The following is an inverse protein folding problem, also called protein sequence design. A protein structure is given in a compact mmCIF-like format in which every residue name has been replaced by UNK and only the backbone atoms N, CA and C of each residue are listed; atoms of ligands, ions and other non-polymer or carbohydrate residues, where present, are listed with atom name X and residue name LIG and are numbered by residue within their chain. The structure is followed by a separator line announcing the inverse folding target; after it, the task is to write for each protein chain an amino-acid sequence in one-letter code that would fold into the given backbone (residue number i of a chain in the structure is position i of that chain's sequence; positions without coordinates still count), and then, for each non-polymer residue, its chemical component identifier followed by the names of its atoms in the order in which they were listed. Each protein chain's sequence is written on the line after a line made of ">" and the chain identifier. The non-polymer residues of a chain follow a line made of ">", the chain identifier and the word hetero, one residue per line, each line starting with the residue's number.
data_IF_750114004630
#
_entry.id   IF_750114004630
#
_cell.length_a   1.000
_cell.length_b   1.000
_cell.length_c   1.000
_cell.angle_alpha   90.00
_cell.angle_beta   90.00
_cell.angle_gamma   90.00
#
_symmetry.space_group_name_H-M   'P 1'
#
loop_
_entity.id
_entity.type
_entity.pdbx_description
1 polymer ?
#
# COMPACT_ATOMS: atom_id res chain seq x y z
N UNK A 1 -26.19 9.46 -10.19
CA UNK A 1 -24.97 10.71 -10.01
C UNK A 1 -23.74 9.85 -11.02
N UNK A 2 -23.39 10.83 -11.87
CA UNK A 2 -22.40 10.16 -12.90
C UNK A 2 -20.77 9.97 -12.43
N UNK A 3 -19.72 9.77 -12.75
CA UNK A 3 -18.31 9.26 -12.24
C UNK A 3 -17.89 11.00 -12.31
N UNK A 4 -18.06 11.76 -13.15
CA UNK A 4 -17.34 13.37 -13.30
C UNK A 4 -18.49 13.67 -12.34
N UNK A 5 -19.80 13.78 -11.92
CA UNK A 5 -20.51 14.64 -10.57
C UNK A 5 -19.91 14.29 -9.45
N UNK A 6 -19.67 12.95 -9.45
CA UNK A 6 -19.17 12.26 -7.98
C UNK A 6 -17.51 12.85 -7.36
N UNK A 7 -17.26 12.84 -8.59
CA UNK A 7 -15.53 13.54 -8.59
C UNK A 7 -15.81 15.24 -8.39
N UNK A 8 -16.68 15.50 -8.99
CA UNK A 8 -16.58 17.29 -9.18
C UNK A 8 -17.04 17.67 -7.85
N UNK A 9 -17.93 17.02 -7.15
CA UNK A 9 -19.00 17.35 -6.37
C UNK A 9 -19.08 17.12 -5.13
N UNK A 10 -18.46 15.72 -4.68
CA UNK A 10 -18.34 15.31 -3.50
C UNK A 10 -17.77 16.10 -2.47
N UNK A 11 -18.13 15.87 -1.29
CA UNK A 11 -18.14 16.58 0.17
C UNK A 11 -17.79 15.61 1.46
N UNK A 12 -16.20 15.26 1.72
CA UNK A 12 -16.16 13.97 2.18
C UNK A 12 -16.60 14.48 3.83
N UNK A 13 -17.15 15.08 3.85
CA UNK A 13 -17.91 14.94 5.27
C UNK A 13 -19.82 14.50 5.30
N UNK A 14 -19.65 14.21 3.70
CA UNK A 14 -20.98 13.59 3.21
C UNK A 14 -20.96 12.19 3.53
N UNK A 15 -19.47 11.35 3.40
CA UNK A 15 -19.02 9.94 3.53
C UNK A 15 -19.34 9.74 4.61
N UNK A 16 -19.74 8.45 5.44
CA UNK A 16 -19.75 7.28 6.21
C UNK A 16 -18.70 7.74 7.24
N UNK A 17 -18.96 7.93 8.68
CA UNK A 17 -18.07 7.96 9.69
C UNK A 17 -16.88 7.22 9.51
N UNK A 18 -17.32 5.53 9.30
CA UNK A 18 -16.38 4.55 8.85
C UNK A 18 -15.63 4.83 7.99
N UNK A 19 -15.93 5.74 6.62
CA UNK A 19 -15.17 5.27 5.40
C UNK A 19 -14.35 6.51 5.67
N UNK A 20 -14.84 7.82 6.36
CA UNK A 20 -13.75 9.06 6.71
C UNK A 20 -12.82 8.44 7.63
N UNK A 21 -12.69 7.58 8.75
CA UNK A 21 -11.72 7.29 9.29
C UNK A 21 -10.68 6.68 9.06
N UNK A 22 -11.51 5.62 8.00
CA UNK A 22 -10.51 4.85 7.19
C UNK A 22 -9.32 5.82 5.96
N UNK A 23 -9.86 6.78 5.49
CA UNK A 23 -9.30 7.53 4.74
C UNK A 23 -8.03 8.05 5.50
N UNK A 24 -8.60 8.92 6.68
CA UNK A 24 -7.15 9.42 7.62
C UNK A 24 -6.39 7.91 8.23
N UNK A 25 -7.10 6.89 8.25
CA UNK A 25 -6.05 5.91 8.80
C UNK A 25 -5.26 5.37 7.66
N UNK A 26 -5.74 5.18 6.48
CA UNK A 26 -4.84 4.80 5.21
C UNK A 26 -3.97 5.96 4.82
N UNK A 27 -4.15 7.26 5.17
CA UNK A 27 -2.88 8.50 5.10
C UNK A 27 -2.20 8.22 6.18
N UNK A 28 -2.17 7.76 7.30
CA UNK A 28 -1.13 7.62 8.03
C UNK A 28 -0.34 6.29 7.93
N UNK A 29 -1.15 5.68 7.49
CA UNK A 29 -0.41 4.16 7.18
C UNK A 29 0.40 4.38 5.88
N UNK A 30 0.28 4.83 5.09
CA UNK A 30 0.98 5.33 3.69
C UNK A 30 2.20 5.95 4.48
N UNK A 31 2.34 6.94 4.60
CA UNK A 31 2.52 8.03 5.52
C UNK A 31 4.18 7.38 6.21
N UNK A 32 3.63 6.48 6.77
CA UNK A 32 4.33 5.68 7.95
C UNK A 32 5.11 4.90 7.49
N UNK A 33 4.71 3.95 6.45
CA UNK A 33 5.05 3.01 5.51
C UNK A 33 6.17 3.50 4.43
N UNK A 34 6.01 5.10 3.78
CA UNK A 34 7.25 5.60 3.16
C UNK A 34 8.29 5.98 4.12
N UNK A 35 7.96 6.88 5.55
CA UNK A 35 8.91 6.69 6.42
C UNK A 35 9.74 5.61 6.32
N UNK A 36 9.62 4.52 6.59
CA UNK A 36 9.75 2.86 7.32
C UNK A 36 11.25 2.88 6.01
N UNK A 37 9.86 3.39 4.33
CA UNK A 37 11.10 3.23 3.26
C UNK A 37 12.05 4.23 2.99
N UNK A 38 12.31 5.07 3.48
CA UNK A 38 12.37 6.02 3.34
C UNK A 38 14.40 6.60 2.75
N UNK A 39 14.68 5.49 3.68
CA UNK A 39 16.65 5.41 3.15
C UNK A 39 16.38 4.03 2.64
N UNK A 40 15.70 2.67 2.10
CA UNK A 40 15.80 1.87 1.21
C UNK A 40 16.55 1.70 0.13
N UNK A 41 16.67 0.75 -0.69
CA UNK A 41 17.73 0.82 -1.97
C UNK A 41 16.63 1.44 -3.40
N UNK A 42 15.15 1.12 -3.41
CA UNK A 42 14.10 1.76 -3.90
C UNK A 42 13.66 2.52 -4.29
N UNK A 43 13.75 3.40 -2.75
CA UNK A 43 13.80 4.82 -2.25
C UNK A 43 14.70 5.53 -3.29
N UNK A 44 15.70 5.40 -2.89
CA UNK A 44 17.00 6.20 -3.06
C UNK A 44 17.48 6.00 -4.53
N UNK A 45 17.21 4.79 -5.14
CA UNK A 45 17.24 4.20 -6.31
C UNK A 45 16.09 5.52 -7.59
N UNK A 46 14.60 5.45 -7.08
CA UNK A 46 13.93 6.39 -7.45
C UNK A 46 14.14 7.69 -7.25
N UNK A 47 13.82 7.67 -6.22
CA UNK A 47 14.08 9.25 -5.84
C UNK A 47 15.31 9.96 -7.19
N UNK A 48 16.60 9.53 -6.70
CA UNK A 48 17.79 9.49 -7.58
C UNK A 48 17.40 10.00 -9.26
N UNK A 49 16.31 8.49 -9.94
CA UNK A 49 16.19 8.55 -11.42
C UNK A 49 14.81 9.27 -11.43
N UNK A 50 13.88 9.92 -10.36
CA UNK A 50 13.12 11.49 -10.47
C UNK A 50 14.05 12.55 -10.64
N UNK A 51 15.46 12.60 -9.97
CA UNK A 51 15.79 14.07 -9.70
C UNK A 51 16.69 14.35 -11.28
N UNK A 52 17.23 13.23 -11.72
CA UNK A 52 17.89 12.75 -13.39
C UNK A 52 17.23 13.36 -14.46
N UNK A 53 15.79 12.51 -14.50
CA UNK A 53 15.30 12.47 -15.37
C UNK A 53 13.94 13.38 -15.11
N UNK A 54 13.72 13.62 -14.20
CA UNK A 54 12.45 14.33 -14.18
C UNK A 54 12.34 15.84 -13.41
N UNK A 55 13.04 16.95 -14.44
CA UNK A 55 13.78 17.84 -13.69
C UNK A 55 12.49 18.92 -13.43
N UNK A 56 12.96 19.87 -12.00
CA UNK A 56 11.51 20.45 -12.14
C UNK A 56 10.88 21.41 -12.95
N UNK A 57 9.61 21.50 -12.82
CA UNK A 57 8.88 22.16 -14.42
C UNK A 57 7.92 22.86 -13.52
N UNK A 58 6.89 23.17 -14.73
CA UNK A 58 5.67 24.58 -14.37
C UNK A 58 4.95 23.57 -13.13
N UNK A 59 4.68 22.28 -12.97
CA UNK A 59 3.75 21.41 -12.08
C UNK A 59 5.38 20.91 -11.31
N UNK A 60 6.21 21.64 -10.08
CA UNK A 60 6.92 21.08 -9.20
C UNK A 60 6.71 20.73 -7.77
N UNK A 61 7.13 19.56 -7.51
CA UNK A 61 6.69 18.66 -6.08
C UNK A 61 7.91 18.59 -5.91
N UNK A 62 7.89 18.16 -4.15
CA UNK A 62 9.25 17.95 -3.20
C UNK A 62 8.73 16.23 -3.38
N UNK A 63 10.01 15.84 -3.30
CA UNK A 63 10.03 14.40 -2.87
C UNK A 63 9.87 14.06 -1.65
N UNK A 64 8.53 13.44 -1.57
CA UNK A 64 8.55 12.48 0.43
C UNK A 64 9.86 12.20 0.61
N UNK A 65 9.84 13.04 2.29
CA UNK A 65 10.70 12.83 2.64
C UNK A 65 12.38 12.87 2.62
N UNK A 66 12.38 13.90 1.09
CA UNK A 66 13.84 14.07 0.99
C UNK A 66 13.43 15.53 0.45
N UNK A 67 12.26 16.36 -0.34
CA UNK A 67 12.01 17.64 -0.01
C UNK A 67 12.82 18.50 -1.23
N UNK A 68 13.49 17.59 -2.26
CA UNK A 68 14.26 17.94 -3.48
C UNK A 68 12.64 18.05 -4.23
N UNK A 69 12.66 18.94 -4.83
CA UNK A 69 11.83 19.54 -5.73
C UNK A 69 12.20 18.95 -7.47
N UNK A 70 11.47 18.22 -7.88
CA UNK A 70 11.18 17.71 -9.26
C UNK A 70 9.96 17.59 -9.71
N UNK A 71 9.82 17.52 -10.89
CA UNK A 71 8.62 17.43 -12.12
C UNK A 71 7.51 16.70 -11.34
N UNK A 72 6.38 16.94 -10.84
CA UNK A 72 5.24 16.23 -10.48
C UNK A 72 4.97 14.74 -10.56
N UNK A 73 5.26 14.32 -11.95
CA UNK A 73 5.44 12.80 -13.10
C UNK A 73 6.51 12.01 -11.94
N UNK A 74 7.52 12.71 -11.85
CA UNK A 74 8.73 12.13 -10.79
C UNK A 74 8.41 11.96 -9.82
N UNK A 75 7.93 12.89 -8.97
CA UNK A 75 7.75 12.69 -7.77
C UNK A 75 6.88 11.55 -7.47
N UNK A 76 5.42 11.58 -7.96
CA UNK A 76 4.60 10.86 -7.83
C UNK A 76 5.14 9.24 -8.37
N UNK A 77 6.14 9.40 -9.58
CA UNK A 77 6.60 7.97 -9.85
C UNK A 77 7.21 7.63 -8.69
N UNK A 78 8.56 8.11 -7.84
CA UNK A 78 9.04 8.00 -6.70
C UNK A 78 8.35 7.67 -5.74
N UNK A 79 6.98 8.16 -5.13
CA UNK A 79 6.60 8.66 -4.10
C UNK A 79 5.74 7.25 -4.04
N UNK A 80 5.02 6.44 -5.31
CA UNK A 80 4.39 4.87 -5.39
C UNK A 80 5.42 4.03 -5.32
N UNK A 81 6.74 4.25 -5.89
CA UNK A 81 8.11 3.05 -5.63
C UNK A 81 7.87 2.87 -3.96
N UNK A 82 8.09 4.11 -3.61
CA UNK A 82 8.41 4.08 -2.23
C UNK A 82 7.29 3.77 -1.10
N UNK A 83 6.11 3.80 -1.47
CA UNK A 83 5.24 3.25 -0.76
C UNK A 83 5.15 1.78 -0.47
N UNK A 84 5.35 1.57 -1.76
CA UNK A 84 5.29 -0.32 -1.73
C UNK A 84 6.43 -0.99 -1.42
N UNK A 85 8.10 -0.16 -1.50
CA UNK A 85 8.91 -0.61 -1.38
C UNK A 85 8.97 -1.89 -0.15
N UNK A 86 8.44 -1.68 0.76
CA UNK A 86 8.22 -2.30 1.98
C UNK A 86 7.55 -3.43 2.13
N UNK A 87 6.38 -3.52 0.82
CA UNK A 87 5.09 -4.87 1.35
C UNK A 87 4.22 -4.19 1.92
N UNK A 88 3.95 -3.13 2.99
CA UNK A 88 3.30 -3.00 4.32
C UNK A 88 2.20 -2.12 4.48
N UNK A 89 1.75 -1.91 3.10
CA UNK A 89 0.55 -0.96 2.57
C UNK A 89 -0.99 -1.55 2.71
N UNK A 90 -2.12 -1.24 3.20
CA UNK A 90 -3.24 -1.54 3.33
C UNK A 90 -3.88 -1.69 1.87
N UNK A 91 -4.29 -3.10 2.19
CA UNK A 91 -4.99 -3.28 0.65
C UNK A 91 -6.47 -3.68 0.11
N UNK A 92 -6.72 -4.43 -1.06
CA UNK A 92 -8.36 -4.53 -1.21
C UNK A 92 -8.54 -5.90 -1.63
N UNK A 93 -9.72 -7.06 -0.58
CA UNK A 93 -9.75 -8.45 -1.55
C UNK A 93 -10.67 -8.18 -2.71
N UNK A 94 -11.14 -7.46 -2.84
CA UNK A 94 -12.44 -7.65 -4.64
C UNK A 94 -10.88 -7.38 -5.81
N UNK A 95 -10.68 -6.22 -5.39
CA UNK A 95 -9.17 -5.34 -6.24
C UNK A 95 -7.54 -6.39 -6.57
N UNK A 96 -7.76 -7.19 -5.45
CA UNK A 96 -6.70 -7.75 -5.38
C UNK A 96 -5.91 -7.11 -5.09
N UNK A 97 -5.40 -5.99 -5.03
CA UNK A 97 -4.24 -4.81 -4.51
C UNK A 97 -4.73 -4.05 -3.48
N UNK A 98 -4.06 -2.93 -4.37
CA UNK A 98 -3.31 -1.46 -3.47
C UNK A 98 -3.57 -0.40 -3.64
N UNK A 99 -4.80 0.23 -3.62
CA UNK A 99 -5.26 1.73 -4.09
C UNK A 99 -4.31 2.70 -3.58
N UNK A 100 -3.51 2.76 -2.06
CA UNK A 100 -3.02 3.98 -1.36
C UNK A 100 -1.52 4.21 -1.86
N UNK A 101 -1.21 2.71 -1.98
CA UNK A 101 0.36 3.37 -2.38
C UNK A 101 0.75 3.80 -3.32
N UNK A 102 -0.46 4.12 -4.53
CA UNK A 102 -0.59 4.87 -5.81
C UNK A 102 -1.07 6.13 -5.28
N UNK A 103 -2.09 6.14 -4.83
CA UNK A 103 -3.21 7.30 -4.90
C UNK A 103 -2.38 8.48 -3.49
N UNK A 104 -2.45 7.95 -2.73
CA UNK A 104 -1.60 9.12 -1.73
C UNK A 104 -0.36 10.19 -2.06
N UNK A 105 1.14 9.51 -2.56
CA UNK A 105 1.66 9.70 -2.72
C UNK A 105 1.15 10.44 -4.41
N UNK A 106 0.81 9.99 -5.29
CA UNK A 106 0.46 10.94 -6.73
C UNK A 106 -0.77 12.19 -6.22
N UNK A 107 -1.09 12.00 -5.07
CA UNK A 107 -2.38 13.27 -4.78
C UNK A 107 -1.49 14.45 -3.86
N UNK A 108 -0.77 13.79 -2.92
CA UNK A 108 0.17 14.84 -2.37
C UNK A 108 1.64 15.42 -3.26
N UNK A 109 2.17 14.57 -4.25
CA UNK A 109 2.57 15.44 -5.20
C UNK A 109 2.08 16.31 -6.11
N UNK A 110 0.77 16.27 -6.53
CA UNK A 110 0.08 17.13 -7.05
C UNK A 110 -0.82 18.27 -6.39
N UNK A 111 -0.85 18.10 -5.04
CA UNK A 111 -1.50 19.03 -4.16
C UNK A 111 -0.28 20.21 -3.82
N UNK A 112 1.03 19.97 -3.59
CA UNK A 112 2.15 20.20 -3.27
C UNK A 112 2.53 21.45 -4.57
N UNK A 113 2.29 20.63 -6.08
CA UNK A 113 2.60 21.50 -6.74
C UNK A 113 1.89 22.54 -7.34
N UNK A 114 0.32 22.53 -6.97
CA UNK A 114 -0.58 23.18 -7.29
C UNK A 114 -0.15 24.32 -5.93
N UNK A 115 0.46 23.99 -4.56
CA UNK A 115 0.54 24.76 -3.52
C UNK A 115 2.04 25.57 -4.34
N UNK A 116 2.76 25.38 -5.19
CA UNK A 116 4.28 25.70 -5.50
C UNK A 116 3.72 26.73 -6.28
N UNK A 117 2.44 26.63 -7.31
CA UNK A 117 1.79 27.64 -7.71
C UNK A 117 0.99 28.55 -7.22
N UNK A 118 0.75 28.71 -5.61
CA UNK A 118 0.15 29.41 -5.17
C UNK A 118 -1.45 29.20 -5.13
N UNK A 119 -2.20 28.35 -4.92
CA UNK A 119 -3.42 27.17 -5.19
C UNK A 119 -3.12 26.73 -3.53
N UNK A 120 -3.81 27.09 -2.57
CA UNK A 120 -4.00 26.92 -1.22
C UNK A 120 -4.97 25.54 -1.40
N UNK A 121 -4.34 24.43 -0.96
CA UNK A 121 -4.97 23.04 -0.88
C UNK A 121 -5.85 22.96 0.63
N UNK A 122 -6.88 23.24 0.97
CA UNK A 122 -7.59 22.95 2.49
C UNK A 122 -7.37 21.55 2.25
N UNK A 123 -7.17 20.94 3.44
CA UNK A 123 -7.34 19.63 4.11
C UNK A 123 -8.30 18.89 4.26
N UNK A 124 -9.69 19.47 4.34
CA UNK A 124 -11.01 19.03 3.87
C UNK A 124 -11.07 18.66 2.14
N UNK A 125 -10.46 19.38 1.40
CA UNK A 125 -10.18 19.08 0.07
C UNK A 125 -9.15 18.38 -0.43
N UNK A 126 -8.35 18.14 0.43
CA UNK A 126 -7.37 16.87 0.24
C UNK A 126 -7.73 15.72 0.32
N UNK A 127 -8.43 15.35 1.70
CA UNK A 127 -9.14 14.85 1.98
C UNK A 127 -10.20 13.85 1.34
N UNK A 128 -10.84 14.87 0.56
CA UNK A 128 -12.01 14.57 -0.39
C UNK A 128 -11.28 14.02 -1.55
N UNK A 129 -10.30 14.51 -2.25
CA UNK A 129 -9.64 13.91 -3.23
C UNK A 129 -8.99 12.54 -2.59
N UNK A 130 -8.37 12.21 -1.98
CA UNK A 130 -7.99 10.90 -1.09
C UNK A 130 -9.12 9.99 -1.36
N UNK A 131 -10.40 10.60 -0.78
CA UNK A 131 -11.23 9.73 -0.44
C UNK A 131 -12.26 8.80 -2.17
N UNK A 132 -12.57 10.19 -2.92
CA UNK A 132 -12.80 9.45 -4.43
C UNK A 132 -11.42 8.89 -4.65
N UNK A 133 -10.09 9.39 -4.96
CA UNK A 133 -9.00 8.57 -5.38
C UNK A 133 -9.03 6.85 -5.00
N UNK A 134 -9.24 6.56 -3.70
CA UNK A 134 -9.55 5.55 -3.44
C UNK A 134 -10.28 4.42 -3.59
N UNK A 135 -11.40 5.59 -3.77
CA UNK A 135 -13.25 4.46 -3.99
C UNK A 135 -13.28 4.24 -5.48
N UNK A 136 -12.57 4.98 -6.34
CA UNK A 136 -12.47 5.06 -7.92
C UNK A 136 -11.54 3.86 -8.37
N UNK A 137 -10.52 3.68 -7.81
CA UNK A 137 -9.26 2.88 -8.03
C UNK A 137 -9.56 1.76 -7.50
N UNK A 138 -10.11 1.61 -6.12
CA UNK A 138 -10.62 0.06 -6.14
C UNK A 138 -11.71 -0.17 -7.20
N UNK A 139 -12.84 0.35 -7.33
CA UNK A 139 -13.90 -0.09 -8.16
C UNK A 139 -13.27 -0.61 -9.71
N UNK A 140 -12.28 0.62 -10.08
CA UNK A 140 -11.85 0.33 -11.05
C UNK A 140 -11.06 -1.26 -11.09
N UNK A 141 -10.16 -1.60 -10.01
CA UNK A 141 -9.74 -2.35 -9.66
C UNK A 141 -10.13 -3.78 -9.55
N UNK A 142 -11.66 -3.76 -8.65
CA UNK A 142 -12.59 -4.85 -9.13
C UNK A 142 -13.17 -5.42 -10.03
N UNK A 143 -13.25 -4.26 -10.76
CA UNK A 143 -13.76 -3.97 -12.73
C UNK A 143 -12.81 -5.03 -13.46
N UNK A 144 -11.59 -4.75 -13.14
CA UNK A 144 -10.75 -5.39 -14.16
C UNK A 144 -10.39 -6.47 -13.50
N UNK A 145 -10.60 -6.97 -12.41
CA UNK A 145 -10.30 -8.75 -11.72
C UNK A 145 -11.83 -9.04 -12.23
N UNK A 146 -12.69 -8.86 -12.42
CA UNK A 146 -13.99 -9.60 -12.76
C UNK A 146 -14.13 -9.85 -14.28
N UNK A 147 -12.88 -8.86 -15.04
CA UNK A 147 -12.83 -9.10 -16.90
C UNK A 147 -11.78 -9.50 -16.95
N UNK A 148 -10.91 -9.65 -16.18
CA UNK A 148 -9.77 -10.25 -16.77
C UNK A 148 -9.40 -11.95 -16.13
N UNK A 149 -8.97 -12.63 -16.39
CA UNK A 149 -8.33 -14.27 -15.88
C UNK A 149 -7.00 -13.54 -15.46
N UNK A 150 -6.38 -13.02 -15.53
CA UNK A 150 -5.05 -12.94 -15.37
C UNK A 150 -5.12 -11.73 -14.01
N UNK A 151 -4.88 -12.43 -12.53
CA UNK A 151 -4.17 -11.43 -11.44
C UNK A 151 -2.88 -10.08 -11.98
N UNK A 152 -3.58 -8.65 -12.37
CA UNK A 152 -2.92 -7.71 -12.76
C UNK A 152 -2.70 -6.54 -11.37
N UNK A 153 -1.30 -6.15 -11.44
CA UNK A 153 -1.01 -5.42 -10.83
C UNK A 153 -2.08 -3.98 -10.60
N UNK A 154 -1.45 -3.55 -9.38
CA UNK A 154 -2.50 -2.46 -8.99
C UNK A 154 -1.94 -1.38 -9.70
N UNK A 155 -0.81 -1.00 -9.79
CA UNK A 155 -0.89 0.31 -10.87
C UNK A 155 -1.66 0.34 -12.21
N UNK A 156 -1.83 -0.90 -12.51
CA UNK A 156 -2.70 -1.05 -13.92
C UNK A 156 -4.02 -0.05 -13.45
N UNK A 157 -4.87 -0.25 -12.70
CA UNK A 157 -6.02 0.50 -12.40
C UNK A 157 -6.06 1.31 -11.32
N UNK A 158 -5.08 1.44 -9.98
CA UNK A 158 -5.34 2.74 -9.53
C UNK A 158 -4.86 4.26 -10.53
N UNK A 159 -4.70 4.43 -11.20
CA UNK A 159 -4.13 5.70 -12.38
C UNK A 159 -5.59 6.27 -12.79
N UNK A 160 -6.60 5.42 -12.88
CA UNK A 160 -8.13 5.88 -12.97
C UNK A 160 -8.63 6.71 -11.60
N UNK A 161 -8.18 5.99 -10.40
CA UNK A 161 -8.33 7.29 -9.18
C UNK A 161 -7.46 8.40 -9.29
N UNK A 162 -6.43 8.24 -9.87
CA UNK A 162 -5.50 9.46 -9.66
C UNK A 162 -6.30 10.56 -10.67
N UNK A 163 -6.92 10.21 -12.08
CA UNK A 163 -7.89 10.99 -13.00
C UNK A 163 -9.01 11.15 -11.95
N UNK A 164 -9.21 10.68 -11.39
CA UNK A 164 -10.78 11.29 -10.31
C UNK A 164 -10.39 11.99 -9.41
N UNK A 165 -9.00 12.10 -9.06
CA UNK A 165 -8.91 12.74 -7.73
C UNK A 165 -8.33 13.93 -8.01
N UNK A 166 -7.29 14.32 -9.53
CA UNK A 166 -6.89 14.54 -9.99
C UNK A 166 -7.66 15.99 -11.11
N UNK A 167 -8.98 15.20 -11.60
CA UNK A 167 -9.70 16.28 -12.46
C UNK A 167 -10.52 16.94 -11.63
N UNK A 168 -11.02 16.66 -10.08
CA UNK A 168 -11.37 17.40 -8.64
C UNK A 168 -9.97 18.77 -8.12
N UNK A 169 -9.12 18.37 -8.43
CA UNK A 169 -7.70 19.13 -7.96
C UNK A 169 -7.35 20.31 -9.44
N UNK A 170 -7.84 19.66 -10.51
CA UNK A 170 -7.07 20.78 -11.65
C UNK A 170 -8.11 21.58 -12.38
N UNK A 171 -9.49 20.95 -11.82
CA UNK A 171 -11.16 22.27 -12.31
C UNK A 171 -11.32 21.46 -13.34
N UNK A 172 -11.17 20.08 -14.30
CA UNK A 172 -11.11 20.52 -15.28
C UNK A 172 -12.84 19.39 -15.33
N UNK A 173 -13.56 20.10 -16.72
CA UNK A 173 -15.18 19.58 -17.35
C UNK A 173 -14.76 18.00 -17.81
N UNK A 174 -15.99 17.84 -17.94
CA UNK A 174 -16.86 16.19 -18.06
C UNK A 174 -15.93 15.92 -19.28
N UNK A 175 -15.70 16.58 -20.37
CA UNK A 175 -15.27 15.59 -21.79
C UNK A 175 -13.72 16.22 -21.48
N UNK A 176 -13.15 16.54 -21.18
CA UNK A 176 -11.53 16.58 -20.80
C UNK A 176 -11.22 15.12 -19.39
N UNK A 177 -12.11 15.38 -18.35
CA UNK A 177 -12.37 14.36 -17.49
C UNK A 177 -12.18 12.76 -18.50
N UNK A 178 -13.40 12.91 -19.02
CA UNK A 178 -13.58 11.73 -19.64
C UNK A 178 -12.59 11.18 -20.68
N UNK A 179 -11.52 12.04 -21.18
CA UNK A 179 -10.27 11.79 -22.44
C UNK A 179 -9.38 11.26 -21.29
N UNK A 180 -9.04 11.82 -20.10
CA UNK A 180 -7.98 11.48 -19.32
C UNK A 180 -8.07 10.29 -18.57
N UNK A 181 -9.38 9.82 -18.37
CA UNK A 181 -9.54 8.47 -17.67
C UNK A 181 -9.31 7.09 -19.01
N UNK A 182 -9.74 7.86 -20.36
CA UNK A 182 -9.49 6.86 -21.31
C UNK A 182 -7.86 6.71 -21.68
N UNK A 183 -6.78 7.76 -21.54
CA UNK A 183 -5.60 7.60 -21.51
C UNK A 183 -4.84 6.96 -20.55
N UNK A 184 -5.37 7.45 -19.02
CA UNK A 184 -4.91 6.63 -18.01
C UNK A 184 -5.12 5.39 -18.21
N UNK A 185 -6.08 4.74 -18.51
CA UNK A 185 -6.70 3.18 -18.78
C UNK A 185 -5.80 3.15 -19.69
N UNK A 186 -5.66 3.30 -20.74
CA UNK A 186 -4.96 2.80 -21.64
C UNK A 186 -3.05 2.54 -21.61
N UNK A 187 -3.10 3.70 -21.25
CA UNK A 187 -1.51 3.85 -21.07
C UNK A 187 -1.08 3.02 -19.65
N UNK A 188 -2.07 2.71 -18.99
CA UNK A 188 -1.30 1.49 -17.36
C UNK A 188 -1.02 0.24 -17.96
N UNK A 189 -0.09 -0.07 -17.68
CA UNK A 189 0.35 -1.43 -17.99
C UNK A 189 -0.34 -2.44 -17.13
N UNK A 190 -0.83 -3.36 -17.50
CA UNK A 190 -2.16 -4.13 -16.86
C UNK A 190 -0.61 -5.41 -16.64
N UNK A 191 0.11 -4.93 -15.87
CA UNK A 191 1.08 -6.00 -15.43
C UNK A 191 0.88 -7.15 -14.64
N UNK A 192 1.24 -8.42 -15.32
CA UNK A 192 0.81 -10.00 -14.47
C UNK A 192 1.53 -9.57 -13.39
N UNK A 193 0.37 -9.82 -11.96
CA UNK A 193 1.51 -9.66 -10.42
C UNK A 193 2.29 -10.64 -10.44
N UNK A 194 1.50 -12.14 -10.65
CA UNK A 194 2.31 -13.47 -10.21
C UNK A 194 3.84 -13.12 -10.95
N UNK A 195 4.16 -12.34 -11.97
CA UNK A 195 5.37 -12.31 -12.41
C UNK A 195 6.25 -12.12 -11.49
N UNK A 196 6.27 -11.15 -10.67
CA UNK A 196 6.72 -10.22 -9.35
C UNK A 196 6.71 -10.86 -8.51
N UNK A 197 5.62 -12.10 -8.01
CA UNK A 197 5.74 -12.80 -6.96
C UNK A 197 6.15 -14.28 -6.80
N UNK A 198 6.68 -14.73 -8.03
CA UNK A 198 7.68 -15.52 -8.07
C UNK A 198 9.06 -15.29 -8.62
N UNK A 199 9.07 -13.92 -9.13
CA UNK A 199 10.31 -13.20 -9.28
C UNK A 199 10.28 -11.94 -8.63
N UNK A 200 10.44 -12.14 -7.56
CA UNK A 200 10.92 -10.55 -6.50
C UNK A 200 11.53 -9.65 -7.05
N UNK A 201 11.15 -8.29 -7.47
CA UNK A 201 12.15 -7.13 -7.99
C UNK A 201 11.85 -5.97 -7.66
N UNK A 202 12.34 -5.09 -7.68
CA UNK A 202 12.32 -3.44 -7.32
C UNK A 202 10.88 -3.19 -8.25
N UNK A 203 10.23 -3.73 -8.89
CA UNK A 203 8.77 -3.37 -9.85
C UNK A 203 7.98 -3.24 -9.11
N UNK A 204 7.71 -4.14 -8.28
CA UNK A 204 6.83 -3.83 -7.11
C UNK A 204 5.31 -4.23 -7.91
N UNK A 205 4.34 -3.96 -7.39
CA UNK A 205 3.02 -3.84 -7.86
C UNK A 205 2.44 -2.67 -8.60
N UNK A 206 4.10 -2.17 -9.73
CA UNK A 206 3.53 -0.86 -10.12
C UNK A 206 3.02 0.71 -10.19
N UNK A 207 2.99 0.77 -8.76
CA UNK A 207 2.46 1.46 -8.55
C UNK A 207 2.76 3.14 -8.52
N UNK A 208 3.93 3.29 -8.54
CA UNK A 208 4.72 4.67 -9.18
C UNK A 208 4.63 4.69 -10.59
N UNK A 209 4.73 3.61 -11.49
CA UNK A 209 4.33 3.59 -13.19
C UNK A 209 2.52 3.84 -12.83
N UNK A 210 1.71 3.43 -11.92
CA UNK A 210 0.18 4.16 -12.40
C UNK A 210 -0.41 5.60 -11.67
N UNK A 211 0.86 5.62 -10.40
CA UNK A 211 0.81 7.20 -10.17
C UNK A 211 1.11 7.82 -11.39
N UNK A 212 2.16 7.59 -12.08
CA UNK A 212 2.79 8.62 -13.43
C UNK A 212 1.20 8.53 -14.99
N UNK A 213 1.07 7.39 -14.72
CA UNK A 213 0.71 7.55 -16.09
C UNK A 213 -1.24 8.16 -15.53
N UNK A 214 -2.09 8.08 -14.35
CA UNK A 214 -2.74 8.81 -14.11
C UNK A 214 -2.59 11.01 -14.15
N UNK A 215 -1.38 10.91 -13.44
CA UNK A 215 -1.03 12.25 -13.67
C UNK A 215 -0.83 12.53 -15.35
N UNK A 216 0.04 11.65 -15.87
CA UNK A 216 0.27 12.18 -17.13
C UNK A 216 -0.81 12.33 -18.06
N UNK A 217 -1.85 11.30 -18.19
CA UNK A 217 -3.09 11.06 -18.81
C UNK A 217 -4.25 12.55 -18.77
N UNK A 218 -4.15 13.32 -17.04
CA UNK A 218 -4.68 14.02 -16.83
C UNK A 218 -3.84 15.43 -17.83
N UNK A 219 -2.44 15.85 -17.65
CA UNK A 219 -1.97 16.81 -18.16
C UNK A 219 -2.42 16.62 -19.67
N UNK A 220 -2.08 15.70 -20.27
CA UNK A 220 -2.65 15.18 -21.75
C UNK A 220 -3.89 15.54 -22.50
N UNK A 221 -4.63 15.39 -21.58
CA UNK A 221 -6.22 15.77 -21.46
C UNK A 221 -5.97 16.96 -21.71
N UNK A 222 -5.88 17.80 -20.92
CA UNK A 222 -5.83 19.29 -20.49
C UNK A 222 -5.28 20.02 -21.93
N UNK A 223 -4.07 19.47 -22.41
CA UNK A 223 -3.66 19.97 -23.97
C UNK A 223 -4.58 19.21 -25.21
N UNK A 224 -5.29 18.54 -24.51
CA UNK A 224 -6.63 18.63 -25.94
C UNK A 224 -6.44 16.98 -26.62
N UNK A 225 -5.75 16.28 -25.84
CA UNK A 225 -5.51 14.91 -26.63
C UNK A 225 -6.55 14.00 -26.01
N UNK A 226 -6.83 13.20 -27.10
CA UNK A 226 -8.17 12.09 -26.83
C UNK A 226 -8.13 11.28 -26.69
N UNK A 227 -8.72 10.20 -25.62
CA UNK A 227 -8.50 9.06 -25.03
C UNK A 227 -9.38 8.33 -25.58
N UNK A 228 -9.35 7.33 -25.91
CA UNK A 228 -10.15 5.81 -26.25
C UNK A 228 -10.67 5.31 -24.81
N UNK A 229 -12.52 5.66 -24.72
CA UNK A 229 -13.18 5.44 -23.68
C UNK A 229 -12.29 4.10 -22.75
N UNK A 230 -12.21 4.40 -21.25
CA UNK A 230 -11.85 3.34 -20.50
C UNK A 230 -12.52 1.98 -20.21
N UNK A 231 -12.45 1.43 -20.68
CA UNK A 231 -13.13 -0.29 -20.89
C UNK A 231 -13.55 -0.74 -19.07
N UNK A 232 -12.66 -0.03 -18.14
CA UNK A 232 -13.46 -0.44 -16.65
C UNK A 232 -14.09 0.24 -15.75
N UNK A 233 -14.31 1.48 -16.04
CA UNK A 233 -15.62 2.14 -16.15
C UNK A 233 -16.29 2.23 -16.75
N UNK A 234 -16.62 2.46 -18.30
CA UNK A 234 -17.71 2.48 -19.31
C UNK A 234 -18.36 1.38 -19.91
N UNK A 235 -17.36 0.20 -20.07
CA UNK A 235 -18.26 -0.78 -20.78
C UNK A 235 -19.28 -1.32 -19.77
N UNK A 236 -20.35 -1.77 -20.57
CA UNK A 236 -21.82 -2.14 -19.97
C UNK A 236 -21.40 -3.13 -19.15
N UNK A 237 -20.65 -4.31 -19.33
CA UNK A 237 -20.52 -5.89 -18.68
C UNK A 237 -19.99 -5.22 -17.22
N UNK A 238 -18.93 -3.71 -17.00
CA UNK A 238 -18.51 -3.49 -15.36
C UNK A 238 -19.69 -2.40 -15.15
N UNK A 239 -20.69 -2.11 -15.44
CA UNK A 239 -21.54 -1.62 -14.76
C UNK A 239 -22.15 -1.35 -13.05
N UNK A 240 -22.28 -2.30 -12.93
CA UNK A 240 -22.84 -3.14 -11.81
C UNK A 240 -21.35 -2.42 -10.69
N UNK A 241 -19.98 -2.48 -10.81
CA UNK A 241 -19.50 -1.87 -10.00
C UNK A 241 -19.24 -0.68 -10.30
N UNK A 242 -20.19 0.28 -10.36
CA UNK A 242 -20.32 1.43 -10.75
C UNK A 242 -21.40 2.00 -10.02
N UNK A 243 -22.41 1.61 -10.27
CA UNK A 243 -24.11 1.65 -10.15
C UNK A 243 -24.06 2.13 -8.16
N UNK A 244 -23.33 2.11 -7.62
CA UNK A 244 -24.02 2.50 -6.22
C UNK A 244 -22.61 3.22 -5.83
N UNK A 245 -21.81 4.15 -6.66
CA UNK A 245 -21.14 4.97 -6.18
C UNK A 245 -21.77 6.05 -5.22
N UNK A 246 -20.73 6.47 -4.16
CA UNK A 246 -21.53 7.35 -3.24
C UNK A 246 -22.25 6.71 -2.41
N UNK A 247 -22.86 5.70 -2.82
CA UNK A 247 -23.95 4.51 -1.41
C UNK A 247 -23.10 3.83 -1.11
N UNK A 248 -22.70 2.87 -1.72
CA UNK A 248 -21.75 1.41 -0.92
C UNK A 248 -20.13 1.99 -1.13
N UNK A 249 -19.03 1.88 0.06
CA UNK A 249 -18.09 2.27 -0.48
C UNK A 249 -16.92 1.19 -0.34
N UNK A 250 -16.33 0.99 -1.38
CA UNK A 250 -15.30 -0.07 -1.40
C UNK A 250 -14.05 -0.20 -0.99
N UNK A 251 -13.94 1.38 -0.12
CA UNK A 251 -12.19 1.76 0.92
C UNK A 251 -13.12 1.64 2.28
N UNK A 252 -14.03 0.75 2.39
CA UNK A 252 -14.68 0.15 3.90
C UNK A 252 -14.20 -1.04 3.63
N UNK A 253 -13.67 -1.78 3.09
CA UNK A 253 -13.55 -3.24 2.65
C UNK A 253 -11.80 -3.15 2.75
N UNK A 254 -11.07 -2.58 2.89
CA UNK A 254 -9.57 -2.51 2.83
C UNK A 254 -8.98 -2.90 4.59
N UNK A 255 -7.96 -4.11 4.30
CA UNK A 255 -7.58 -4.50 5.11
C UNK A 255 -5.93 -4.08 5.38
N UNK A 256 -5.15 -3.81 6.96
CA UNK A 256 -4.21 -3.11 7.00
C UNK A 256 -3.48 -3.92 7.32
N UNK A 257 -1.91 -3.79 6.49
CA UNK A 257 -1.01 -4.94 7.11
C UNK A 257 -0.55 -4.71 8.41
N UNK A 258 0.22 -5.42 9.36
CA UNK A 258 0.62 -5.22 10.33
C UNK A 258 2.00 -5.36 9.88
N UNK A 259 2.30 -6.41 9.60
CA UNK A 259 4.04 -6.26 9.18
C UNK A 259 4.13 -6.50 7.53
N UNK A 260 5.64 -5.60 7.08
CA UNK A 260 5.65 -5.59 5.54
C UNK A 260 6.27 -7.03 4.92
N UNK A 261 5.31 -7.52 4.53
CA UNK A 261 4.87 -9.01 4.20
C UNK A 261 4.44 -9.11 3.08
N UNK A 262 4.17 -10.18 2.62
CA UNK A 262 3.43 -10.33 1.21
C UNK A 262 1.75 -11.05 2.36
N UNK A 263 1.15 -10.20 1.62
CA UNK A 263 -0.34 -10.36 2.34
C UNK A 263 -0.46 -11.98 2.33
N UNK A 264 -0.24 -12.74 1.58
CA UNK A 264 -0.39 -14.54 2.05
C UNK A 264 0.19 -14.93 2.77
N UNK A 265 1.26 -13.97 3.59
CA UNK A 265 2.38 -14.75 4.84
C UNK A 265 1.66 -14.55 5.96
N UNK A 266 0.54 -13.11 5.88
CA UNK A 266 0.01 -13.19 7.17
C UNK A 266 -0.45 -13.63 8.21
N UNK A 267 -1.45 -14.76 7.47
CA UNK A 267 -2.25 -15.47 8.62
C UNK A 267 -1.16 -16.07 9.61
N UNK A 268 -0.25 -16.82 8.92
CA UNK A 268 1.14 -17.46 10.07
C UNK A 268 1.71 -16.47 10.89
N UNK A 269 2.01 -15.52 10.62
CA UNK A 269 2.45 -14.45 11.24
C UNK A 269 1.58 -14.27 12.74
N UNK A 270 0.11 -14.38 12.48
CA UNK A 270 -0.99 -13.50 13.34
C UNK A 270 -1.07 -14.89 13.92
N UNK A 271 -0.47 -16.63 13.69
CA UNK A 271 -1.34 -17.68 14.44
C UNK A 271 -0.02 -17.43 15.81
N UNK A 272 1.40 -17.28 15.21
CA UNK A 272 2.43 -17.19 15.98
C UNK A 272 2.47 -16.16 17.16
N UNK A 273 2.22 -15.17 16.50
CA UNK A 273 2.07 -14.24 17.36
C UNK A 273 0.61 -14.48 19.09
N UNK A 274 -0.11 -15.35 18.49
CA UNK A 274 -1.21 -15.53 19.19
C UNK A 274 -0.64 -16.40 20.00
N UNK A 275 -0.01 -17.38 19.32
CA UNK A 275 0.68 -18.39 20.11
C UNK A 275 1.60 -17.95 21.39
N UNK A 276 2.88 -17.22 20.81
CA UNK A 276 3.54 -16.43 21.75
C UNK A 276 3.02 -15.64 22.59
N UNK A 277 2.00 -15.00 22.87
CA UNK A 277 1.12 -14.47 23.72
C UNK A 277 0.55 -15.76 24.73
N UNK A 278 0.19 -16.46 24.36
CA UNK A 278 -0.57 -17.73 25.37
C UNK A 278 0.68 -18.48 25.78
N UNK A 279 1.85 -18.34 25.21
CA UNK A 279 2.84 -19.14 25.95
C UNK A 279 4.17 -18.31 26.11
N UNK A 280 4.45 -17.86 27.12
CA UNK A 280 5.49 -16.34 27.46
C UNK A 280 6.67 -17.41 27.16
N UNK A 281 6.76 -18.21 27.33
CA UNK A 281 8.06 -19.20 27.22
C UNK A 281 8.44 -19.69 25.75
N UNK A 282 7.92 -19.54 24.78
CA UNK A 282 8.04 -19.93 23.56
C UNK A 282 8.94 -18.70 23.16
N UNK A 283 10.44 -19.13 22.83
CA UNK A 283 11.30 -19.08 21.60
C UNK A 283 12.02 -19.38 21.12
N UNK A 284 12.75 -18.73 19.86
CA UNK A 284 13.60 -19.33 19.04
C UNK A 284 14.57 -20.57 19.46
N UNK A 285 15.31 -20.47 21.16
CA UNK A 285 16.03 -21.77 21.26
C UNK A 285 15.02 -22.95 21.70
N UNK A 286 13.86 -22.87 22.44
CA UNK A 286 12.98 -24.02 22.93
C UNK A 286 12.25 -24.50 21.75
N UNK A 287 12.37 -24.08 19.86
CA UNK A 287 12.07 -24.56 19.30
C UNK A 287 12.71 -25.82 18.26
N UNK A 288 12.19 -26.90 18.53
CA UNK A 288 12.62 -27.55 17.77
C UNK A 288 12.47 -27.62 16.02
N UNK A 289 11.18 -27.41 15.44
CA UNK A 289 9.95 -27.57 14.41
C UNK A 289 9.21 -26.46 14.17
N UNK A 290 8.87 -26.20 13.19
CA UNK A 290 7.88 -24.73 13.11
C UNK A 290 6.83 -25.45 11.97
N UNK A 291 5.91 -26.16 11.48
CA UNK A 291 4.84 -26.92 10.73
C UNK A 291 3.93 -25.62 9.96
N UNK A 292 3.91 -25.01 9.07
CA UNK A 292 2.62 -23.79 8.18
C UNK A 292 1.85 -24.81 7.70
N UNK A 293 0.91 -24.87 7.77
CA UNK A 293 -0.82 -25.56 7.35
C UNK A 293 -0.87 -23.90 6.48
N UNK A 294 -0.70 -24.07 4.86
CA UNK A 294 -1.92 -23.09 4.14
C UNK A 294 -2.34 -23.32 2.80
N UNK A 295 -2.91 -22.56 1.55
CA UNK A 295 -3.07 -22.65 0.77
C UNK A 295 -2.03 -22.75 -0.04
N UNK A 296 -1.77 -23.23 -1.31
CA UNK A 296 -0.84 -23.48 -2.50
C UNK A 296 0.04 -22.22 -3.06
N UNK A 297 -1.26 -20.87 -3.06
CA UNK A 297 -0.44 -19.80 -3.62
C UNK A 297 0.59 -19.41 -2.10
N UNK A 298 0.24 -19.48 -1.11
CA UNK A 298 1.37 -18.99 0.39
C UNK A 298 2.18 -20.04 -0.02
N UNK A 299 1.92 -21.46 0.13
CA UNK A 299 3.05 -22.66 0.45
C UNK A 299 4.38 -22.14 -0.65
N UNK A 300 3.88 -21.58 -2.12
CA UNK A 300 5.10 -20.90 -2.95
C UNK A 300 5.83 -20.25 -2.33
N UNK A 301 5.74 -19.41 -1.65
CA UNK A 301 6.11 -18.26 -0.68
C UNK A 301 7.22 -19.47 0.46
N UNK A 302 8.04 -19.82 0.14
CA UNK A 302 9.04 -20.77 0.98
C UNK A 302 9.60 -19.85 1.88
N UNK A 303 10.68 -19.25 0.83
CA UNK A 303 11.83 -18.05 1.26
C UNK A 303 12.73 -18.00 2.57
N UNK A 304 12.95 -19.50 2.32
CA UNK A 304 14.36 -19.81 4.07
C UNK A 304 15.27 -19.01 3.99
N UNK A 305 15.91 -18.57 2.68
CA UNK A 305 16.84 -17.97 2.97
C UNK A 305 17.09 -16.82 1.76
N UNK A 306 16.31 -15.85 1.95
CA UNK A 306 16.34 -14.57 0.67
C UNK A 306 17.23 -13.92 0.59
N UNK A 307 17.86 -13.31 -0.55
CA UNK A 307 19.35 -12.70 -1.01
C UNK A 307 19.05 -11.31 -0.76
N UNK A 308 17.80 -10.73 -0.73
CA UNK A 308 17.55 -9.48 -1.02
C UNK A 308 16.27 -8.85 -0.50
N UNK A 309 16.16 -8.03 0.22
CA UNK A 309 14.79 -7.35 0.97
C UNK A 309 13.22 -7.36 -0.24
N UNK A 310 13.66 -7.55 -1.37
CA UNK A 310 12.64 -8.28 -2.35
C UNK A 310 12.26 -9.55 -2.45
N UNK A 311 13.14 -10.71 -2.05
CA UNK A 311 13.17 -12.09 -1.54
C UNK A 311 12.39 -11.76 0.02
N UNK A 312 12.94 -11.40 0.71
CA UNK A 312 12.68 -11.15 2.40
C UNK A 312 11.48 -10.83 2.47
N UNK A 313 10.86 -10.08 1.83
CA UNK A 313 8.69 -9.48 1.85
C UNK A 313 8.12 -10.79 0.97
N UNK A 314 8.37 -11.29 0.17
CA UNK A 314 7.90 -12.65 -0.63
C UNK A 314 8.35 -13.86 0.19
N UNK A 315 8.88 -13.59 1.18
CA UNK A 315 9.07 -15.03 1.62
C UNK A 315 8.00 -15.23 2.81
N UNK A 316 7.65 -16.29 3.14
CA UNK A 316 6.99 -16.74 4.16
C UNK A 316 7.97 -17.07 5.78
N UNK A 317 8.79 -18.19 5.17
CA UNK A 317 9.30 -18.68 6.76
C UNK A 317 10.04 -17.49 7.07
N UNK A 318 11.10 -17.33 5.87
CA UNK A 318 11.97 -15.59 6.86
C UNK A 318 11.07 -15.07 7.85
N UNK A 319 9.89 -13.84 7.69
CA UNK A 319 9.52 -12.72 8.34
C UNK A 319 8.84 -13.87 9.84
N UNK A 320 8.30 -15.35 9.41
CA UNK A 320 8.11 -15.88 10.46
C UNK A 320 9.01 -16.33 11.58
N UNK A 321 10.13 -16.54 11.07
CA UNK A 321 11.72 -16.98 11.85
C UNK A 321 11.88 -15.18 12.47
N UNK A 322 11.91 -14.19 11.93
CA UNK A 322 12.06 -13.26 12.23
C UNK A 322 11.21 -12.71 13.84
N UNK A 323 9.95 -12.81 13.47
CA UNK A 323 9.11 -12.56 14.44
C UNK A 323 9.39 -13.02 15.78
N UNK A 324 9.64 -14.47 15.82
CA UNK A 324 9.84 -14.93 16.74
C UNK A 324 11.27 -14.83 17.53
N UNK A 325 12.51 -14.82 16.81
CA UNK A 325 13.61 -14.48 17.21
C UNK A 325 13.88 -12.95 17.64
N UNK A 326 13.32 -11.70 17.41
CA UNK A 326 13.14 -10.47 17.69
C UNK A 326 12.22 -9.79 18.36
N UNK A 327 10.90 -10.95 18.20
CA UNK A 327 9.54 -10.43 18.97
C UNK A 327 8.71 -9.33 18.43
N UNK A 328 9.45 -8.47 16.97
CA UNK A 328 8.90 -8.19 16.02
C UNK A 328 9.11 -8.27 14.67
N UNK A 329 8.23 -7.88 13.70
CA UNK A 329 8.90 -7.79 12.20
C UNK A 329 8.60 -6.06 11.79
N UNK A 330 9.45 -5.41 11.34
CA UNK A 330 9.32 -4.40 10.62
C UNK A 330 10.31 -3.63 9.86
N UNK A 331 10.39 -2.33 9.35
CA UNK A 331 11.34 -2.08 8.42
C UNK A 331 12.72 -2.75 8.19
N UNK A 332 13.22 -3.09 9.27
CA UNK A 332 14.74 -3.30 10.28
C UNK A 332 14.48 -4.55 9.79
N UNK A 333 13.88 -5.58 10.36
CA UNK A 333 13.66 -7.41 9.93
C UNK A 333 13.81 -7.73 8.58
N UNK A 334 13.21 -6.90 7.46
CA UNK A 334 13.15 -7.61 6.48
C UNK A 334 14.14 -6.43 5.39
N UNK A 335 15.08 -5.92 5.94
CA UNK A 335 15.88 -5.27 5.22
C UNK A 335 17.32 -5.28 5.69
N UNK A 336 18.43 -4.55 5.04
CA UNK A 336 19.70 -4.78 5.50
C UNK A 336 20.32 -5.84 6.06
N UNK A 337 20.90 -5.54 7.14
CA UNK A 337 21.64 -6.83 7.39
C UNK A 337 20.80 -7.92 8.33
N UNK A 338 19.66 -8.02 8.54
CA UNK A 338 18.57 -8.48 9.10
C UNK A 338 18.30 -9.85 8.35
N UNK A 339 18.52 -9.79 6.94
CA UNK A 339 18.78 -10.38 5.99
C UNK A 339 19.06 -11.60 5.92
N UNK A 340 20.57 -11.24 6.39
CA UNK A 340 21.80 -12.22 6.84
C UNK A 340 22.09 -12.81 8.42
N UNK A 341 20.65 -12.50 8.82
CA UNK A 341 21.52 -13.01 10.64
C UNK A 341 21.15 -14.08 10.48
N UNK A 342 22.27 -14.91 11.10
CA UNK A 342 22.85 -16.08 11.77
C UNK A 342 21.82 -16.87 12.62
N UNK A 343 21.02 -16.31 13.43
CA UNK A 343 20.35 -16.60 14.35
C UNK A 343 18.57 -16.73 13.40
N UNK A 344 18.06 -16.09 12.64
CA UNK A 344 17.19 -15.69 12.05
C UNK A 344 17.00 -16.73 10.98
N UNK A 345 18.04 -16.54 9.94
CA UNK A 345 18.72 -18.13 9.49
C UNK A 345 18.15 -19.74 9.65
N UNK A 346 18.97 -19.48 10.89
CA UNK A 346 18.69 -21.02 11.35
C UNK A 346 17.77 -21.43 12.03
N UNK A 347 16.98 -20.24 12.71
CA UNK A 347 15.31 -20.86 12.71
C UNK A 347 14.45 -21.13 11.19
N UNK A 348 14.49 -20.44 10.27
CA UNK A 348 13.46 -20.08 9.28
C UNK A 348 14.16 -21.24 8.08
N UNK A 349 15.30 -21.56 8.44
CA UNK A 349 15.79 -23.15 7.98
C UNK A 349 14.81 -24.69 8.55
N UNK A 350 13.89 -24.29 10.02
CA UNK A 350 13.57 -25.40 10.80
C UNK A 350 12.06 -24.90 10.17
N UNK A 351 11.77 -24.15 9.40
CA UNK A 351 9.95 -23.87 9.12
C UNK A 351 9.57 -24.73 7.74
N UNK A 352 8.86 -25.83 8.19
CA UNK A 352 8.55 -26.36 6.85
C UNK A 352 6.89 -25.94 6.32
N UNK A 353 6.64 -25.43 5.39
CA UNK A 353 5.49 -24.95 4.69
C UNK A 353 5.10 -25.65 3.77
N UNK A 354 3.30 -26.30 3.97
CA UNK A 354 2.95 -27.24 3.34
C UNK A 354 1.62 -26.80 2.53
N UNK A 355 0.98 -27.53 2.10
CA UNK A 355 -0.34 -26.92 1.11
C UNK A 355 -1.21 -27.60 2.18
N UNK A 356 -2.09 -27.79 2.83
CA UNK A 356 -3.49 -28.13 3.60
C UNK A 356 -4.73 -27.99 2.25
N UNK A 357 -5.80 -29.13 2.11
CA UNK A 357 -6.54 -29.27 1.63
C UNK A 357 -7.64 -28.46 2.04
N UNK A 358 -8.02 -28.65 3.60
CA UNK A 358 -8.78 -27.79 3.75
C UNK A 358 -9.09 -26.28 4.02
N UNK A 359 -7.75 -25.91 3.66
CA UNK A 359 -7.42 -24.30 3.76
C UNK A 359 -7.68 -23.63 1.58
N UNK A 360 -6.91 -24.59 1.25
CA UNK A 360 -6.59 -24.30 -0.27
C UNK A 360 -8.36 -24.33 -0.79
N UNK A 361 -9.04 -25.05 -0.14
CA UNK A 361 -10.05 -24.92 -0.84
C UNK A 361 -11.35 -23.89 -0.35
N UNK A 362 -10.41 -23.00 0.57
CA UNK A 362 -11.21 -22.04 0.92
C UNK A 362 -10.60 -20.61 0.19
N UNK A 363 -9.56 -20.95 -0.04
CA UNK A 363 -9.48 -19.61 -1.31
C UNK A 363 -10.03 -19.60 -2.90
N UNK A 364 -10.15 -18.39 -3.31
CA UNK A 364 -9.20 -17.18 -2.69
C UNK A 364 -10.18 -16.37 -1.54
N UNK A 365 -11.55 -16.40 -1.51
CA UNK A 365 -12.13 -16.27 -0.42
C UNK A 365 -11.53 -16.06 0.76
N UNK A 366 -11.07 -16.68 1.56
CA UNK A 366 -10.68 -17.09 2.58
C UNK A 366 -8.59 -16.99 2.94
N UNK A 367 -7.86 -16.81 3.69
CA UNK A 367 -6.42 -16.52 3.04
C UNK A 367 -6.28 -16.78 4.71
N UNK A 368 -5.63 -18.24 5.10
CA UNK A 368 -5.37 -18.44 6.47
C UNK A 368 -4.56 -19.57 6.43
N UNK A 369 -4.19 -19.98 7.44
CA UNK A 369 -3.25 -20.47 8.00
C UNK A 369 -2.98 -21.25 9.37
N UNK A 370 -2.24 -22.30 9.26
CA UNK A 370 -2.45 -22.89 10.31
C UNK A 370 -0.98 -23.27 10.90
N UNK A 371 -0.48 -23.27 12.50
CA UNK A 371 0.44 -23.47 12.53
C UNK A 371 1.05 -24.73 13.93
N UNK A 372 1.87 -26.02 13.68
CA UNK A 372 1.97 -26.60 14.73
C UNK A 372 3.76 -26.44 15.13
N UNK A 373 3.74 -26.14 16.58
CA UNK A 373 5.24 -26.36 16.80
C UNK A 373 5.47 -27.21 17.55
N UNK A 374 6.95 -27.88 17.23
CA UNK A 374 7.43 -28.92 18.18
C UNK A 374 8.50 -28.55 18.51
N UNK A 375 8.27 -28.13 20.63
CA UNK A 375 9.28 -28.00 21.15
C UNK A 375 10.46 -29.02 21.27
N UNK A 376 12.20 -28.52 21.95
CA UNK A 376 12.55 -29.57 21.82
C UNK A 376 12.49 -30.51 23.38
N UNK A 377 11.65 -29.90 24.04
CA UNK A 377 11.46 -31.21 25.07
C UNK A 377 10.10 -31.89 24.78
N UNK A 378 9.83 -32.11 23.51
CA UNK A 378 9.01 -32.96 22.68
C UNK A 378 7.50 -32.64 22.92
N UNK A 379 7.25 -31.20 23.61
CA UNK A 379 5.90 -30.58 23.26
C UNK A 379 5.67 -30.05 22.40
N UNK A 380 4.09 -30.38 21.81
CA UNK A 380 3.57 -29.39 20.45
C UNK A 380 2.88 -28.96 20.49
N UNK A 381 2.58 -27.67 20.23
CA UNK A 381 1.65 -26.64 20.22
C UNK A 381 1.12 -26.17 18.95
N UNK A 382 -0.39 -26.00 18.90
CA UNK A 382 -0.89 -26.02 17.85
C UNK A 382 -2.07 -24.67 17.64
N UNK A 383 -1.88 -24.12 16.75
CA UNK A 383 -2.53 -22.92 16.65
C UNK A 383 -4.12 -22.77 15.95
N UNK A 384 -5.49 -22.72 16.02
CA UNK A 384 -6.64 -22.56 15.45
C UNK A 384 -6.02 -22.70 13.91
N UNK A 385 -6.83 -22.80 13.20
CA UNK A 385 -7.05 -21.91 11.49
C UNK A 385 -7.45 -20.56 11.81
N UNK A 386 -6.63 -20.01 11.27
CA UNK A 386 -6.02 -18.03 11.34
C UNK A 386 -6.33 -17.37 10.20
N UNK A 387 -6.90 -16.35 9.92
CA UNK A 387 -7.15 -15.27 9.30
C UNK A 387 -5.82 -14.19 9.28
N UNK A 388 -5.41 -13.31 9.07
CA UNK A 388 -4.84 -12.25 8.89
C UNK A 388 -5.35 -11.61 9.93
N UNK A 389 -4.56 -11.04 10.77
CA UNK A 389 -4.76 -10.08 11.68
C UNK A 389 -5.10 -8.12 10.65
N UNK A 390 -5.80 -7.40 10.93
CA UNK A 390 -6.18 -6.22 10.54
C UNK A 390 -6.92 -6.37 9.25
N UNK A 391 -7.96 -7.12 8.93
CA UNK A 391 -8.78 -7.73 7.99
C UNK A 391 -10.21 -6.95 8.40
N UNK A 392 -10.94 -6.70 7.60
CA UNK A 392 -12.11 -5.92 7.92
C UNK A 392 -13.34 -6.34 9.25
N UNK A 393 -12.82 -7.74 9.42
CA UNK A 393 -13.42 -8.36 10.09
C UNK A 393 -12.41 -8.08 11.18
N UNK A 394 -11.62 -8.03 11.78
CA UNK A 394 -10.33 -7.92 12.89
C UNK A 394 -9.31 -6.81 12.28
N UNK A 395 -10.16 -6.01 12.46
CA UNK A 395 -8.67 -4.11 11.79
C UNK A 395 -8.25 -3.87 12.90
N UNK A 396 -7.32 -3.47 12.53
CA UNK A 396 -6.02 -2.93 13.71
C UNK A 396 -7.20 -1.96 14.07
N UNK A 397 -6.96 -1.39 15.72
CA UNK A 397 -7.47 -0.59 16.35
C UNK A 397 -6.41 0.69 15.94
N UNK A 398 -6.42 1.80 16.18
CA UNK A 398 -6.33 3.28 15.93
C UNK A 398 -5.22 3.27 16.65
N UNK A 399 -4.83 2.89 18.07
CA UNK A 399 -4.00 2.64 18.73
C UNK A 399 -2.74 1.94 18.21
N UNK A 400 -2.82 0.50 17.55
CA UNK A 400 -2.00 -0.29 16.96
C UNK A 400 -1.64 0.27 15.68
N UNK A 401 -2.14 1.10 14.71
CA UNK A 401 -2.16 1.90 13.59
C UNK A 401 -1.12 2.78 13.93
N UNK A 402 -1.33 3.63 14.97
CA UNK A 402 -0.03 4.69 15.40
C UNK A 402 1.38 3.40 15.80
N UNK A 403 1.22 2.86 16.89
CA UNK A 403 2.07 1.61 17.06
C UNK A 403 3.00 1.28 15.52
N UNK A 404 1.84 0.69 14.50
CA UNK A 404 2.78 0.73 13.25
C UNK A 404 3.50 1.82 12.75
N UNK A 405 3.06 3.23 12.77
CA UNK A 405 3.44 4.33 12.67
C UNK A 405 4.75 4.28 13.19
N UNK A 406 5.04 4.22 14.52
CA UNK A 406 5.80 4.84 15.45
C UNK A 406 7.22 3.63 15.00
N UNK A 407 6.41 2.16 14.78
CA UNK A 407 7.40 1.06 14.75
C UNK A 407 8.51 1.34 13.13
N UNK A 408 7.55 2.12 12.07
CA UNK A 408 8.04 1.81 10.67
C UNK A 408 8.87 3.45 10.49
N UNK A 409 8.52 4.68 11.00
CA UNK A 409 8.78 5.96 11.61
C UNK A 409 10.26 6.00 12.23
N UNK A 410 10.50 4.87 12.41
CA UNK A 410 11.91 5.18 13.56
C UNK A 410 12.89 6.35 13.23
N UNK A 411 13.48 6.50 11.73
CA UNK A 411 14.05 7.19 10.98
C UNK A 411 13.56 8.75 11.41
N UNK A 412 12.72 8.92 11.17
CA UNK A 412 11.87 10.54 11.51
C UNK A 412 12.51 10.73 12.57
N UNK A 413 12.74 10.14 14.15
CA UNK A 413 12.80 10.77 15.48
C UNK A 413 11.53 10.56 16.15
N UNK A 414 10.82 10.98 17.06
CA UNK A 414 9.69 11.16 18.38
C UNK A 414 9.01 12.38 18.09
N UNK A 415 9.26 13.36 17.70
CA UNK A 415 9.53 14.83 17.36
C UNK A 415 8.48 14.79 16.43
N UNK A 416 9.59 14.82 15.41
CA UNK A 416 9.04 14.60 13.66
C UNK A 416 7.90 13.36 13.91
N UNK A 417 7.75 12.19 14.42
CA UNK A 417 7.12 11.26 14.58
C UNK A 417 5.71 11.80 14.77
N UNK A 418 5.78 12.30 16.29
CA UNK A 418 4.77 13.12 16.54
C UNK A 418 4.10 13.94 15.86
N UNK A 419 4.47 15.35 15.39
CA UNK A 419 4.49 16.35 14.03
C UNK A 419 3.27 15.92 13.40
N UNK A 420 3.94 14.28 12.15
CA UNK A 420 3.37 14.07 11.51
C UNK A 420 1.96 13.40 12.02
N UNK A 421 1.92 12.37 13.06
CA UNK A 421 0.65 11.96 13.05
C UNK A 421 -0.66 13.41 13.69
N UNK A 422 -0.22 14.26 14.44
CA UNK A 422 -0.82 15.18 14.62
C UNK A 422 -0.93 16.07 13.98
N UNK A 423 -0.61 16.53 12.58
CA UNK A 423 -0.67 17.14 11.32
C UNK A 423 -2.12 16.28 10.58
N UNK A 424 -1.70 15.01 10.22
CA UNK A 424 -2.87 13.93 9.97
C UNK A 424 -3.74 13.30 10.76
N UNK A 425 -4.13 13.77 11.85
CA UNK A 425 -5.46 13.60 12.58
C UNK A 425 -5.97 15.04 12.71
N UNK A 426 -5.37 15.98 12.51
CA UNK A 426 -5.69 17.71 12.41
C UNK A 426 -5.65 17.62 10.94
N UNK A 427 -5.79 16.86 10.31
CA UNK A 427 -5.86 17.44 8.60
C UNK A 427 -7.04 18.28 8.14
N UNK A 428 -8.09 17.75 8.80
CA UNK A 428 -9.67 17.95 8.31
C UNK A 428 -9.64 19.54 8.24
N UNK A 429 -9.47 20.07 9.40
CA UNK A 429 -8.99 21.61 9.66
C UNK A 429 -7.84 22.13 9.55
N UNK A 430 -7.22 21.85 8.72
CA UNK A 430 -5.93 22.85 8.36
C UNK A 430 -6.68 23.71 6.92
N UNK A 431 -6.06 24.78 6.90
CA UNK A 431 -6.45 26.01 5.62
C UNK A 431 -5.64 25.63 4.32
N UNK A 432 -4.64 24.82 4.77
CA UNK A 432 -3.75 24.29 3.75
C UNK A 432 -2.95 22.89 4.14
N UNK A 433 -3.20 22.20 3.50
CA UNK A 433 -3.26 20.57 4.13
C UNK A 433 -1.60 20.76 3.77
N UNK A 434 -0.55 21.30 2.74
CA UNK A 434 0.79 20.92 2.64
C UNK A 434 1.53 21.73 3.48
N UNK A 435 0.99 22.84 3.83
CA UNK A 435 1.44 23.31 5.54
C UNK A 435 1.40 22.84 6.55
N UNK A 436 0.40 21.90 6.80
CA UNK A 436 0.19 21.48 8.06
C UNK A 436 1.04 19.95 7.87
N UNK A 437 1.23 19.73 6.57
CA UNK A 437 2.09 18.21 6.34
C UNK A 437 3.67 18.55 5.62
N UNK A 438 3.60 19.69 6.31
CA UNK A 438 5.25 20.06 6.25
C UNK A 438 6.40 18.99 6.89
N UNK A 439 6.02 18.44 8.05
CA UNK A 439 6.83 17.49 8.12
C UNK A 439 7.13 16.15 7.40
N UNK A 440 5.95 15.95 6.53
CA UNK A 440 6.21 14.95 5.66
C UNK A 440 7.20 15.54 4.20
N UNK A 441 7.55 16.43 3.52
CA UNK A 441 8.15 17.49 3.03
C UNK A 441 9.49 17.60 3.22
N UNK A 442 10.14 17.28 4.58
CA UNK A 442 11.50 17.72 4.99
C UNK A 442 12.15 16.74 4.66
N UNK A 443 13.51 16.61 4.31
CA UNK A 443 14.59 15.62 4.29
C UNK A 443 14.95 14.92 5.79
N UNK A 444 14.75 13.33 5.89
CA UNK A 444 15.09 12.94 6.84
C UNK A 444 16.42 13.37 6.94
N UNK A 445 17.32 13.32 8.28
CA UNK A 445 19.04 13.29 8.37
C UNK A 445 19.66 11.99 7.87
N UNK A 446 20.57 12.17 7.34
CA UNK A 446 21.21 10.68 7.31
C UNK A 446 21.32 10.56 8.39
N UNK A 447 20.74 8.95 8.71
CA UNK A 447 21.66 8.76 10.70
C UNK A 447 23.27 8.54 10.48
N UNK A 448 23.94 9.22 11.24
CA UNK A 448 25.43 9.29 11.28
C UNK A 448 26.12 8.13 11.09
#
# INVERSE_FOLDING_TARGET
>A
MSLFEFSRDFDFLDAPQKTRAIVQNSLLDIIGVMAGAASNGTTVAMRRFAERHYPAGLYSSRLIFAGQRVNVLGAAWAGGFSADSLDAHEGHFKSKGHAGATVVPAVLALADALHHQGRSITGHELLSALCIGYETALRAGSALMATSPTYHASGGFSALGIVCAGARLLGLDEATFRHALGIAEYFSARCPMMRVVQAPTMLRDAHGAGAFAGLNALFMAMEGITGAPAETVEDVTVAEHWRDLGQRWEIDSQYFKPWPVCRWAQPALTAMLELQRQHPLLAADSIENIRVETFYESMCLQGHSPKDADQAQYALAFPLAALVVRGKVGPEEVTGSAISAPDILALSARIEIVEAADISARFPEEILSRLSITLKNGQVLVSPITAARGDPHTPLSVEELQQKFDLFAQGLGPERSTAVKTAIRDIAQARCAITALQPVFQAIPSSP
#
